data_IF_518079150040
#
_entry.id   IF_518079150040
#
_cell.length_a   1.000
_cell.length_b   1.000
_cell.length_c   1.000
_cell.angle_alpha   90.00
_cell.angle_beta   90.00
_cell.angle_gamma   90.00
#
_symmetry.space_group_name_H-M   'P 1'
#
loop_
_entity.id
_entity.type
_entity.pdbx_description
1 polymer ?
#
# COMPACT_ATOMS: atom_id res chain seq x y z
N UNK A 1 -14.28 -0.37 8.77
CA UNK A 1 -14.16 0.67 9.46
C UNK A 1 -13.19 0.62 10.91
N UNK A 2 -14.29 0.30 11.94
CA UNK A 2 -13.42 0.40 13.19
C UNK A 2 -11.87 0.71 13.67
N UNK A 3 -11.22 -0.67 12.63
CA UNK A 3 -9.93 -0.66 12.92
C UNK A 3 -8.83 0.45 12.39
N UNK A 4 -9.09 1.15 11.15
CA UNK A 4 -8.92 2.58 10.85
C UNK A 4 -9.48 3.78 12.13
N UNK A 5 -10.62 3.56 13.15
CA UNK A 5 -10.65 4.42 14.06
C UNK A 5 -10.08 4.30 15.42
N UNK A 6 -9.99 2.82 15.76
CA UNK A 6 -8.94 2.66 17.11
C UNK A 6 -7.84 2.82 16.92
N UNK A 7 -7.26 3.06 15.47
CA UNK A 7 -5.64 3.21 15.47
C UNK A 7 -5.55 4.63 16.10
N UNK A 8 -5.81 5.39 15.15
CA UNK A 8 -5.14 7.09 15.30
C UNK A 8 -6.89 8.25 15.73
N UNK A 9 -7.88 7.38 16.07
CA UNK A 9 -8.99 8.73 16.75
C UNK A 9 -9.58 9.00 15.76
N UNK A 10 -10.19 10.88 16.21
CA UNK A 10 -10.82 11.08 15.32
C UNK A 10 -10.62 12.13 14.32
N UNK A 11 -9.05 12.19 14.30
CA UNK A 11 -8.63 13.14 13.58
C UNK A 11 -8.62 12.91 12.09
N UNK A 12 -7.75 13.62 11.03
CA UNK A 12 -7.82 13.12 9.70
C UNK A 12 -6.70 12.42 9.90
N UNK A 13 -6.65 11.45 9.25
CA UNK A 13 -5.31 10.54 9.15
C UNK A 13 -3.92 10.83 8.06
N UNK A 14 -3.10 10.90 8.24
CA UNK A 14 -1.62 11.58 7.20
C UNK A 14 -1.09 10.16 6.85
N UNK A 15 -1.30 9.69 5.37
CA UNK A 15 0.13 8.73 5.05
C UNK A 15 0.81 9.34 4.43
N UNK A 16 1.87 9.77 4.41
CA UNK A 16 2.89 10.78 3.68
C UNK A 16 4.36 10.18 3.08
N UNK A 17 4.65 10.55 2.43
CA UNK A 17 6.38 9.89 1.66
C UNK A 17 6.77 9.83 0.67
N UNK A 18 7.70 9.75 -0.27
CA UNK A 18 8.26 10.12 -1.35
C UNK A 18 7.13 8.81 -2.42
N UNK A 19 7.02 9.43 -3.45
CA UNK A 19 6.54 8.30 -4.53
C UNK A 19 7.06 7.23 -4.48
N UNK A 20 8.15 6.81 -4.89
CA UNK A 20 9.10 5.66 -5.10
C UNK A 20 10.51 5.96 -4.27
N UNK A 21 10.38 5.01 -3.40
CA UNK A 21 11.84 4.49 -2.73
C UNK A 21 12.95 4.50 -3.49
N UNK A 22 14.04 5.23 -3.56
CA UNK A 22 14.43 5.71 -5.22
C UNK A 22 15.85 5.49 -4.52
N UNK A 23 16.65 5.43 -3.32
CA UNK A 23 17.64 5.36 -2.23
C UNK A 23 17.34 4.93 -1.21
N UNK A 24 18.61 4.31 -0.40
CA UNK A 24 17.88 4.21 0.95
C UNK A 24 18.11 5.41 2.00
N UNK A 25 19.42 6.50 1.28
CA UNK A 25 19.39 7.29 1.98
C UNK A 25 18.13 8.69 2.14
N UNK A 26 17.79 8.83 0.75
CA UNK A 26 16.41 9.30 0.64
C UNK A 26 15.03 8.84 1.49
N UNK A 27 15.07 7.38 1.34
CA UNK A 27 13.69 6.80 1.99
C UNK A 27 14.03 7.14 3.38
N UNK A 28 14.75 6.61 4.22
CA UNK A 28 15.40 6.95 5.42
C UNK A 28 15.55 8.42 6.28
N UNK A 29 15.70 9.19 5.46
CA UNK A 29 16.06 11.04 5.13
C UNK A 29 14.70 11.97 5.59
N UNK A 30 13.72 11.03 4.17
CA UNK A 30 12.12 11.69 4.45
C UNK A 30 11.41 10.86 5.84
N UNK A 31 11.69 9.64 6.13
CA UNK A 31 11.01 9.20 6.89
C UNK A 31 11.83 9.69 8.45
N UNK A 32 12.69 10.50 8.86
CA UNK A 32 12.77 10.90 9.87
C UNK A 32 12.03 12.30 9.69
N UNK A 33 12.10 13.19 8.81
CA UNK A 33 11.71 14.50 9.00
C UNK A 33 10.33 14.43 9.20
N UNK A 34 9.37 13.41 8.36
CA UNK A 34 7.82 13.47 8.46
C UNK A 34 7.65 12.63 9.90
N UNK A 35 8.74 11.89 10.75
CA UNK A 35 8.29 11.39 12.05
C UNK A 35 8.46 12.53 13.16
N UNK A 36 9.15 13.23 12.90
CA UNK A 36 9.71 14.88 13.43
C UNK A 36 8.28 15.89 13.77
N UNK A 37 7.68 15.56 12.17
CA UNK A 37 6.28 16.62 12.01
C UNK A 37 5.29 15.32 12.72
N UNK A 38 5.21 14.53 13.52
CA UNK A 38 4.36 13.83 13.76
C UNK A 38 3.43 12.84 12.97
N UNK A 39 3.67 12.23 11.49
CA UNK A 39 2.84 11.66 11.22
C UNK A 39 3.68 10.01 11.68
N UNK A 40 2.29 8.92 11.14
CA UNK A 40 2.16 7.66 12.06
C UNK A 40 2.37 6.57 10.66
N UNK A 41 2.22 7.13 9.23
CA UNK A 41 2.58 6.34 8.42
C UNK A 41 3.46 6.17 7.37
N UNK A 42 4.39 5.70 7.37
CA UNK A 42 5.07 6.69 6.24
C UNK A 42 4.91 5.17 4.82
N UNK A 43 4.84 6.08 3.52
CA UNK A 43 4.57 5.48 2.28
C UNK A 43 5.47 5.63 1.03
N UNK A 44 6.05 4.38 0.73
CA UNK A 44 6.87 4.42 -0.79
C UNK A 44 6.47 3.53 -1.50
N UNK A 45 6.31 3.25 -2.95
CA UNK A 45 6.50 2.44 -3.79
C UNK A 45 8.03 1.88 -4.39
N UNK A 46 7.94 0.47 -4.21
CA UNK A 46 8.74 -0.04 -4.34
C UNK A 46 9.28 -1.20 -5.70
N UNK A 47 7.58 -0.65 -6.05
CA UNK A 47 7.10 -1.60 -7.18
C UNK A 47 6.59 -0.44 -8.23
N UNK A 48 7.16 0.06 -9.47
CA UNK A 48 6.09 0.67 -9.97
C UNK A 48 5.98 0.39 -11.24
N UNK A 49 4.61 0.46 -11.72
CA UNK A 49 3.98 -0.06 -12.90
C UNK A 49 4.07 1.24 -13.45
N UNK A 50 5.64 0.84 -14.68
CA UNK A 50 5.81 1.85 -15.65
C UNK A 50 4.76 1.84 -17.02
N UNK A 51 3.97 3.13 -17.46
CA UNK A 51 3.56 2.99 -18.48
C UNK A 51 4.75 2.51 -19.97
N UNK A 52 5.91 3.05 -19.66
CA UNK A 52 6.77 2.80 -20.85
C UNK A 52 8.14 1.89 -20.34
N UNK A 53 8.62 0.93 -20.86
CA UNK A 53 10.11 0.10 -20.53
C UNK A 53 10.96 1.17 -20.30
N UNK A 54 12.24 0.60 -19.94
CA UNK A 54 12.99 1.43 -19.25
C UNK A 54 13.54 3.02 -18.75
N UNK A 55 12.31 3.23 -18.06
CA UNK A 55 12.12 3.71 -16.62
C UNK A 55 12.26 3.23 -15.41
N UNK A 56 12.83 3.63 -14.65
CA UNK A 56 12.98 3.61 -12.81
C UNK A 56 11.34 2.94 -12.63
N UNK A 57 11.69 1.18 -12.30
CA UNK A 57 10.41 0.56 -12.09
C UNK A 57 10.25 0.24 -10.61
N UNK A 58 10.80 0.96 -9.81
CA UNK A 58 11.17 0.98 -7.53
C UNK A 58 12.50 -0.01 -8.22
N UNK A 59 12.93 -0.13 -6.94
CA UNK A 59 13.81 -0.45 -6.23
C UNK A 59 13.60 -2.30 -5.77
N UNK A 60 12.42 -2.71 -6.10
CA UNK A 60 12.29 -3.50 -5.93
C UNK A 60 11.86 -4.21 -4.64
N UNK A 61 12.15 -5.84 -3.90
CA UNK A 61 12.38 -6.64 -2.73
C UNK A 61 12.90 -5.92 -1.78
N UNK A 62 14.65 -5.33 -2.25
CA UNK A 62 15.19 -4.41 -1.61
C UNK A 62 14.64 -3.50 -0.48
N UNK A 63 13.61 -2.38 -1.19
CA UNK A 63 12.95 -1.79 -0.45
C UNK A 63 12.04 -1.85 0.53
N UNK A 64 11.86 -3.20 1.01
CA UNK A 64 11.11 -3.89 1.84
C UNK A 64 12.13 -4.24 3.03
N UNK A 65 13.81 -3.46 2.99
CA UNK A 65 15.11 -3.69 3.86
C UNK A 65 14.94 -2.37 4.63
N UNK A 66 14.42 -1.36 3.49
CA UNK A 66 14.37 -0.16 3.65
C UNK A 66 12.91 0.62 4.49
N UNK A 67 11.95 -0.12 4.64
CA UNK A 67 10.74 0.36 4.97
C UNK A 67 11.10 -0.25 6.40
N UNK A 68 11.88 -1.59 6.91
CA UNK A 68 11.39 -1.99 8.22
C UNK A 68 12.47 -1.09 8.61
N UNK A 69 13.64 -0.48 8.00
CA UNK A 69 14.53 0.21 8.76
C UNK A 69 13.91 1.44 9.59
N UNK A 70 13.13 2.30 8.84
CA UNK A 70 12.14 3.50 8.38
C UNK A 70 11.42 2.99 9.67
N UNK A 71 10.70 1.96 9.81
CA UNK A 71 9.56 1.47 10.79
C UNK A 71 10.55 1.50 12.49
N UNK A 72 12.28 0.56 12.27
CA UNK A 72 12.88 0.74 12.99
C UNK A 72 13.13 1.98 14.25
N UNK A 73 13.45 2.84 13.01
CA UNK A 73 14.19 4.11 13.49
C UNK A 73 12.89 5.09 14.01
N UNK A 74 11.85 4.62 13.19
CA UNK A 74 10.78 6.18 13.58
C UNK A 74 9.51 5.93 14.27
N UNK A 75 9.34 4.44 14.47
CA UNK A 75 7.96 4.01 15.16
C UNK A 75 6.85 3.79 13.94
N UNK A 76 7.09 4.66 12.92
CA UNK A 76 5.87 5.05 12.00
C UNK A 76 5.48 3.15 11.66
N UNK A 77 4.13 3.04 11.27
CA UNK A 77 3.62 2.36 10.48
C UNK A 77 4.37 2.04 8.93
N UNK A 78 4.83 1.06 8.09
CA UNK A 78 4.91 0.97 6.57
C UNK A 78 3.71 0.97 5.51
N UNK A 79 4.09 1.66 4.95
CA UNK A 79 2.71 1.03 3.69
C UNK A 79 3.50 1.36 2.34
N UNK A 80 3.27 0.00 1.17
CA UNK A 80 3.79 0.44 -0.29
C UNK A 80 2.49 0.06 -1.07
N UNK A 81 3.20 -0.03 -2.17
CA UNK A 81 1.83 -0.25 -3.47
C UNK A 81 2.35 -1.86 -3.94
N UNK A 82 0.66 -2.83 -3.74
CA UNK A 82 1.09 -4.04 -4.22
C UNK A 82 0.23 -4.17 -5.82
N UNK A 83 0.43 -5.17 -6.77
CA UNK A 83 0.18 -5.17 -7.89
C UNK A 83 -0.14 -6.55 -8.55
N UNK A 84 -0.10 -7.41 -7.95
CA UNK A 84 -0.10 -8.86 -8.21
C UNK A 84 0.49 -9.95 -7.02
N UNK A 85 0.00 -11.16 -6.84
CA UNK A 85 0.53 -12.18 -5.91
C UNK A 85 1.64 -12.06 -4.94
N UNK A 86 2.93 -11.96 -6.27
CA UNK A 86 3.78 -11.91 -5.72
C UNK A 86 4.89 -11.37 -4.84
N UNK A 87 4.40 -9.49 -4.89
CA UNK A 87 4.11 -8.43 -4.57
C UNK A 87 3.35 -8.62 -3.28
N UNK A 88 2.04 -9.01 -3.11
CA UNK A 88 1.60 -9.51 -1.47
C UNK A 88 2.40 -10.00 -0.60
N UNK A 89 2.85 -11.51 -1.16
CA UNK A 89 3.78 -12.64 -0.31
C UNK A 89 5.12 -11.79 0.06
N UNK A 90 5.50 -11.46 -0.91
CA UNK A 90 6.55 -10.35 -0.23
C UNK A 90 6.45 -8.97 0.63
N UNK A 91 5.60 -8.07 0.62
CA UNK A 91 4.93 -7.49 1.43
C UNK A 91 5.24 -8.13 2.93
N UNK A 92 4.07 -8.84 2.65
CA UNK A 92 3.76 -9.96 4.24
C UNK A 92 5.38 -10.48 5.00
N UNK A 93 5.66 -10.93 3.71
CA UNK A 93 7.02 -11.49 4.53
C UNK A 93 8.00 -10.58 4.64
N UNK A 94 8.38 -9.63 4.15
CA UNK A 94 8.75 -8.39 4.50
C UNK A 94 8.62 -7.45 5.49
N UNK A 95 7.07 -7.94 6.43
CA UNK A 95 6.87 -7.27 7.42
C UNK A 95 6.01 -5.48 7.27
N UNK A 96 5.59 -5.41 6.03
CA UNK A 96 4.79 -4.30 5.63
C UNK A 96 3.60 -4.18 6.50
N UNK A 97 3.40 -3.24 7.28
CA UNK A 97 2.07 -2.95 8.32
C UNK A 97 0.64 -2.27 7.38
N UNK A 98 0.86 -1.95 6.14
CA UNK A 98 -0.58 -1.56 5.13
C UNK A 98 0.08 -2.01 4.05
N UNK A 99 -1.07 -2.37 2.86
CA UNK A 99 -0.81 -2.23 1.70
C UNK A 99 -1.94 -1.57 0.69
N UNK A 100 -1.68 -0.80 -0.08
CA UNK A 100 -2.14 -0.17 -1.13
C UNK A 100 -2.57 -1.37 -2.23
N UNK A 101 -3.29 -1.11 -3.27
CA UNK A 101 -3.67 -1.59 -4.85
C UNK A 101 -3.83 -0.23 -5.29
N UNK A 102 -3.08 -0.34 -6.80
CA UNK A 102 -3.30 0.91 -7.57
C UNK A 102 -4.17 1.00 -8.17
N UNK A 103 -4.62 2.44 -9.27
CA UNK A 103 -5.84 2.16 -9.56
C UNK A 103 -5.54 1.71 -11.21
N UNK A 104 -4.60 1.58 -11.81
CA UNK A 104 -4.52 0.27 -12.61
C UNK A 104 -5.06 -1.34 -12.60
N UNK A 105 -4.31 -1.68 -11.41
CA UNK A 105 -4.95 -2.85 -10.79
C UNK A 105 -5.92 -3.06 -10.19
N UNK A 106 -6.90 -2.07 -10.06
CA UNK A 106 -7.86 -2.07 -9.52
C UNK A 106 -9.11 -2.40 -10.46
N UNK A 107 -8.87 -1.33 -11.64
CA UNK A 107 -9.53 -1.62 -12.91
C UNK A 107 -9.21 -3.20 -13.56
N UNK A 108 -8.54 -4.09 -13.33
CA UNK A 108 -8.55 -5.21 -13.45
C UNK A 108 -8.93 -6.30 -13.09
N UNK A 109 -10.46 -6.99 -12.92
CA UNK A 109 -10.89 -7.46 -12.03
C UNK A 109 -9.90 -9.12 -12.11
N UNK A 110 -9.38 -9.37 -12.83
CA UNK A 110 -8.29 -10.94 -12.85
C UNK A 110 -7.38 -10.45 -11.68
N UNK A 111 -6.65 -9.07 -12.03
CA UNK A 111 -5.55 -8.89 -11.11
C UNK A 111 -6.08 -8.92 -9.96
N UNK A 112 -7.20 -8.00 -9.58
CA UNK A 112 -7.94 -8.14 -8.09
C UNK A 112 -8.16 -9.51 -7.63
N UNK A 113 -8.59 -10.60 -8.12
CA UNK A 113 -8.73 -11.96 -8.02
C UNK A 113 -7.74 -12.70 -7.39
N UNK A 114 -6.69 -12.58 -8.20
CA UNK A 114 -5.05 -12.98 -7.54
C UNK A 114 -4.58 -12.92 -6.53
N UNK A 115 -4.78 -11.45 -6.24
CA UNK A 115 -4.47 -10.13 -5.20
C UNK A 115 -5.44 -10.69 -4.14
N UNK A 116 -6.95 -10.80 -4.28
CA UNK A 116 -7.60 -11.41 -3.08
C UNK A 116 -7.17 -12.57 -2.74
N UNK A 117 -7.08 -13.55 -3.92
CA UNK A 117 -6.79 -14.94 -3.19
C UNK A 117 -5.42 -15.06 -2.75
N UNK A 118 -4.39 -14.41 -2.81
CA UNK A 118 -2.88 -14.38 -1.94
C UNK A 118 -3.58 -13.53 -0.64
N UNK A 119 -4.34 -13.09 -0.54
CA UNK A 119 -4.77 -12.55 1.12
C UNK A 119 -5.00 -13.17 1.76
N UNK A 120 -6.01 -14.65 1.79
CA UNK A 120 -6.63 -15.00 1.61
C UNK A 120 -5.85 -16.06 3.53
N UNK A 121 -6.77 -15.34 4.24
CA UNK A 121 -6.14 -15.51 5.72
C UNK A 121 -5.57 -14.94 6.46
N UNK A 122 -5.16 -13.68 5.36
CA UNK A 122 -4.24 -12.93 6.04
C UNK A 122 -5.11 -11.90 6.75
N UNK A 123 -4.28 -11.13 7.69
CA UNK A 123 -5.20 -9.65 8.27
C UNK A 123 -3.93 -8.45 8.04
N UNK A 124 -3.76 -7.97 7.24
CA UNK A 124 -3.06 -7.06 6.66
C UNK A 124 -4.27 -5.90 6.40
N UNK A 125 -4.23 -4.45 6.88
CA UNK A 125 -4.67 -3.79 5.98
C UNK A 125 -4.97 -3.37 4.76
N UNK A 126 -5.65 -3.46 3.56
CA UNK A 126 -5.47 -2.63 2.14
C UNK A 126 -6.74 -1.56 2.08
N UNK A 127 -5.51 -0.62 1.47
CA UNK A 127 -6.26 0.25 1.26
C UNK A 127 -6.47 0.36 -0.87
N UNK A 128 -7.69 0.25 -1.03
CA UNK A 128 -8.05 0.02 -2.69
C UNK A 128 -8.14 1.70 -2.98
N UNK A 129 -7.44 2.09 -4.06
CA UNK A 129 -7.92 3.34 -5.02
C UNK A 129 -8.72 2.67 -6.08
N UNK A 130 -9.68 3.79 -6.47
CA UNK A 130 -10.42 4.03 -7.56
C UNK A 130 -9.79 3.86 -8.92
N UNK A 131 -11.07 2.69 -9.73
CA UNK A 131 -10.04 2.64 -10.95
C UNK A 131 -9.58 3.81 -11.60
N UNK A 132 -8.97 3.81 -12.96
CA UNK A 132 -8.32 5.09 -13.75
C UNK A 132 -9.46 5.41 -14.42
N UNK A 133 -10.51 4.79 -14.46
CA UNK A 133 -12.69 5.27 -15.23
C UNK A 133 -12.87 5.47 -13.76
N UNK A 134 -13.86 6.23 -14.30
CA UNK A 134 -14.74 6.47 -13.26
C UNK A 134 -16.00 5.76 -12.84
N UNK A 135 -16.22 4.43 -12.69
CA UNK A 135 -16.43 3.18 -12.84
C UNK A 135 -16.58 3.14 -11.56
N UNK A 136 -18.09 3.00 -10.63
CA UNK A 136 -18.07 2.50 -9.50
C UNK A 136 -18.35 1.18 -9.03
N UNK A 137 -19.10 0.20 -10.11
CA UNK A 137 -19.31 -0.88 -10.26
C UNK A 137 -18.22 -1.78 -10.23
N UNK A 138 -16.68 -0.97 -10.94
CA UNK A 138 -15.86 -2.10 -10.94
C UNK A 138 -15.07 -1.50 -9.74
N UNK A 139 -15.02 -0.38 -8.91
CA UNK A 139 -14.47 -0.25 -7.95
C UNK A 139 -14.94 -1.32 -6.89
N UNK A 140 -16.60 -1.38 -6.63
CA UNK A 140 -17.46 -2.05 -5.61
C UNK A 140 -17.04 -3.46 -5.93
N UNK A 141 -16.67 -3.79 -7.40
CA UNK A 141 -16.40 -5.27 -7.44
C UNK A 141 -15.09 -6.01 -6.63
N UNK A 142 -14.45 -4.74 -6.81
CA UNK A 142 -13.00 -5.11 -6.21
C UNK A 142 -12.58 -5.00 -4.60
N UNK A 143 -13.45 -4.59 -4.32
CA UNK A 143 -13.48 -4.47 -2.76
C UNK A 143 -14.62 -6.06 -2.35
N UNK A 144 -15.40 -5.99 -2.87
CA UNK A 144 -16.07 -7.60 -2.48
C UNK A 144 -15.80 -8.53 -2.80
N UNK A 145 -14.79 -8.74 -3.72
CA UNK A 145 -13.33 -9.62 -4.19
C UNK A 145 -12.51 -10.09 -2.49
N UNK A 146 -12.21 -8.81 -2.28
CA UNK A 146 -11.35 -8.78 -0.88
C UNK A 146 -12.04 -9.53 0.07
N UNK A 147 -13.31 -8.70 0.38
CA UNK A 147 -13.85 -9.31 1.26
C UNK A 147 -14.60 -10.69 1.50
N UNK A 148 -14.85 -11.34 -0.13
CA UNK A 148 -15.18 -12.72 -0.29
C UNK A 148 -13.70 -13.65 0.31
N UNK A 149 -12.73 -13.24 0.23
CA UNK A 149 -11.54 -14.02 1.09
C UNK A 149 -11.59 -13.93 2.33
N UNK A 150 -12.52 -12.96 2.81
CA UNK A 150 -12.27 -13.03 4.62
C UNK A 150 -11.76 -11.54 5.06
N UNK A 151 -11.48 -10.48 3.96
CA UNK A 151 -10.84 -9.45 4.52
C UNK A 151 -11.93 -8.36 4.89
N UNK A 152 -11.38 -7.85 6.31
CA UNK A 152 -12.64 -6.78 7.03
C UNK A 152 -11.64 -5.37 7.22
N UNK A 153 -10.49 -5.46 6.92
CA UNK A 153 -9.56 -4.09 6.88
C UNK A 153 -9.22 -3.37 5.70
N UNK A 154 -10.59 -3.14 5.11
CA UNK A 154 -10.33 -2.46 3.86
C UNK A 154 -10.84 -1.19 3.85
N UNK A 155 -9.59 -0.03 3.39
CA UNK A 155 -9.71 1.54 3.22
C UNK A 155 -9.89 2.06 1.56
N UNK A 156 -10.68 2.74 1.52
CA UNK A 156 -11.15 3.35 0.10
C UNK A 156 -9.95 5.04 0.17
N UNK A 157 -9.40 4.91 -1.28
CA UNK A 157 -8.48 5.73 -1.49
C UNK A 157 -9.25 6.49 -3.62
N UNK A 158 -10.00 7.75 -2.67
CA UNK A 158 -10.16 8.40 -3.97
C UNK A 158 -9.12 9.17 -4.52
N UNK A 159 -9.00 8.97 -5.48
CA UNK A 159 -7.73 10.07 -6.58
C UNK A 159 -8.01 10.77 -7.70
N UNK A 160 -9.19 11.22 -8.30
CA UNK A 160 -9.80 11.46 -9.25
C UNK A 160 -10.43 10.47 -9.96
#
# INVERSE_FOLDING_TARGET
MKYFADLFGDKPWIISGPCSAETKEQTLETARQLAANGIKVFRAGIWKPRTRPGNFEGVGEIGLEWLQEVKRETGMLTATEVANAKHVWSAIKGGIDIIWIGARTTANPFMMQDIAESLKGCNIPVLVKNPVNPDVELWLGAIERLESVGLNKIGLIHRG
#
